data_IF_371842556783
#
_entry.id   IF_371842556783
#
_cell.length_a   1.000
_cell.length_b   1.000
_cell.length_c   1.000
_cell.angle_alpha   90.00
_cell.angle_beta   90.00
_cell.angle_gamma   90.00
#
_symmetry.space_group_name_H-M   'P 1'
#
loop_
_entity.id
_entity.type
_entity.pdbx_description
1 polymer ?
#
# COMPACT_ATOMS: atom_id res chain seq x y z
N UNK A 1 19.83 -9.94 -1.49
CA UNK A 1 18.76 -11.62 -1.17
C UNK A 1 18.28 -11.56 0.35
N UNK A 2 17.71 -10.41 0.77
CA UNK A 2 16.91 -10.33 2.10
C UNK A 2 15.17 -10.64 1.81
N UNK A 3 14.60 -10.32 0.71
CA UNK A 3 13.37 -9.95 0.44
C UNK A 3 12.57 -11.47 0.60
N UNK A 4 13.28 -13.17 0.66
CA UNK A 4 12.71 -14.30 0.47
C UNK A 4 12.13 -14.04 1.81
N UNK A 5 12.83 -13.87 2.85
CA UNK A 5 12.11 -13.93 4.20
C UNK A 5 10.83 -13.27 4.35
N UNK A 6 10.39 -12.08 3.76
CA UNK A 6 9.75 -11.44 4.18
C UNK A 6 8.78 -12.05 3.61
N UNK A 7 8.44 -12.06 1.85
CA UNK A 7 7.85 -12.78 1.25
C UNK A 7 7.00 -14.04 1.91
N UNK A 8 7.90 -14.79 2.12
CA UNK A 8 7.60 -15.99 2.72
C UNK A 8 6.90 -16.09 4.46
N UNK A 9 7.14 -15.16 5.58
CA UNK A 9 6.40 -14.55 6.24
C UNK A 9 4.86 -14.55 6.06
N UNK A 10 5.16 -13.48 4.92
CA UNK A 10 3.65 -13.01 4.76
C UNK A 10 2.43 -13.96 3.78
N UNK A 11 3.21 -15.02 3.57
CA UNK A 11 2.34 -16.35 3.25
C UNK A 11 2.17 -16.84 4.00
N UNK A 12 2.74 -17.32 5.11
CA UNK A 12 2.72 -17.95 6.73
C UNK A 12 1.50 -17.10 7.02
N UNK A 13 1.52 -15.79 7.46
CA UNK A 13 0.37 -14.96 7.65
C UNK A 13 -0.64 -15.11 6.90
N UNK A 14 -0.87 -15.04 6.12
CA UNK A 14 -2.01 -15.44 5.40
C UNK A 14 -2.89 -16.82 5.55
N UNK A 15 -2.12 -18.26 6.09
CA UNK A 15 -2.29 -19.43 5.83
C UNK A 15 -2.54 -19.08 7.47
N UNK A 16 -2.29 -18.53 8.24
CA UNK A 16 -2.55 -19.05 9.57
C UNK A 16 -3.84 -18.17 9.90
N UNK A 17 -4.15 -17.39 9.29
CA UNK A 17 -4.95 -16.29 9.00
C UNK A 17 -6.53 -17.11 8.88
N UNK A 18 -6.19 -17.83 7.35
CA UNK A 18 -6.87 -18.61 6.84
C UNK A 18 -7.41 -19.86 7.61
N UNK A 19 -6.32 -20.38 8.50
CA UNK A 19 -6.53 -21.45 9.75
C UNK A 19 -7.76 -21.30 10.60
N UNK A 20 -7.06 -19.72 11.20
CA UNK A 20 -7.83 -19.51 12.56
C UNK A 20 -8.15 -18.35 12.81
N UNK A 21 -9.12 -17.94 11.78
CA UNK A 21 -9.55 -16.21 12.00
C UNK A 21 -10.21 -15.92 12.60
N UNK A 22 -10.52 -16.54 13.48
CA UNK A 22 -10.83 -15.64 15.03
C UNK A 22 -9.79 -14.90 16.00
N UNK A 23 -8.89 -15.33 16.02
CA UNK A 23 -7.81 -14.54 16.44
C UNK A 23 -7.92 -13.03 15.67
N UNK A 24 -8.09 -12.97 14.53
CA UNK A 24 -7.75 -11.58 13.79
C UNK A 24 -9.13 -10.76 13.38
N UNK A 25 -10.25 -11.41 13.68
CA UNK A 25 -11.59 -10.87 13.28
C UNK A 25 -11.42 -9.45 14.32
N UNK A 26 -12.61 -8.93 13.99
CA UNK A 26 -13.04 -7.77 14.70
C UNK A 26 -13.43 -8.00 16.47
N UNK A 27 -12.74 -8.10 17.04
CA UNK A 27 -13.11 -8.38 18.77
C UNK A 27 -12.71 -9.55 18.86
N UNK A 28 -11.86 -9.96 17.86
CA UNK A 28 -10.80 -11.45 17.85
C UNK A 28 -9.91 -10.62 19.14
N UNK A 29 -8.95 -11.83 19.67
CA UNK A 29 -7.99 -11.97 20.76
C UNK A 29 -7.11 -10.81 20.57
N UNK A 30 -6.49 -10.57 19.11
CA UNK A 30 -5.66 -9.63 19.08
C UNK A 30 -6.27 -8.16 18.80
N UNK A 31 -8.02 -8.27 18.66
CA UNK A 31 -8.50 -7.15 18.61
C UNK A 31 -7.55 -6.24 17.19
N UNK A 32 -7.79 -6.06 16.32
CA UNK A 32 -7.02 -5.72 14.96
C UNK A 32 -7.54 -4.13 14.54
N UNK A 33 -8.86 -4.10 14.96
CA UNK A 33 -9.57 -2.65 15.05
C UNK A 33 -8.97 -1.56 16.05
N UNK A 34 -8.08 -2.16 17.11
CA UNK A 34 -7.03 -1.44 17.79
C UNK A 34 -5.61 -1.47 17.39
N UNK A 35 -5.13 -2.50 17.53
CA UNK A 35 -3.67 -3.25 17.56
C UNK A 35 -3.08 -2.86 15.90
N UNK A 36 -3.25 -3.45 15.32
CA UNK A 36 -3.52 -2.66 13.79
C UNK A 36 -3.38 -1.80 13.03
N UNK A 37 -5.12 -1.08 13.59
CA UNK A 37 -5.33 0.26 12.59
C UNK A 37 -4.54 1.43 13.37
N UNK A 38 -4.47 1.17 14.73
CA UNK A 38 -3.80 2.06 15.63
C UNK A 38 -2.87 2.61 16.04
N UNK A 39 -2.34 1.06 16.21
CA UNK A 39 -0.45 0.74 16.87
C UNK A 39 -0.06 0.57 16.10
N UNK A 40 0.20 -0.44 15.30
CA UNK A 40 0.61 -1.23 13.92
C UNK A 40 1.11 0.45 12.97
N UNK A 41 0.06 0.67 12.53
CA UNK A 41 0.07 1.42 11.83
C UNK A 41 0.77 2.98 11.82
N UNK A 42 0.40 3.19 12.90
CA UNK A 42 1.05 4.64 13.46
C UNK A 42 2.49 3.79 13.57
N UNK A 43 3.50 3.15 14.67
CA UNK A 43 4.55 2.50 14.40
C UNK A 43 5.15 3.01 12.88
N UNK A 44 4.79 2.25 12.35
CA UNK A 44 4.87 2.40 10.67
C UNK A 44 5.24 3.49 10.27
N UNK A 45 4.37 3.92 9.94
CA UNK A 45 4.26 5.92 9.80
C UNK A 45 5.41 6.30 10.39
N UNK A 46 5.37 6.67 12.22
CA UNK A 46 6.58 6.99 12.60
C UNK A 46 7.55 6.73 12.47
N UNK A 47 8.14 5.13 11.81
CA UNK A 47 9.30 4.82 12.10
C UNK A 47 10.09 4.91 10.57
N UNK A 48 9.06 4.92 9.65
CA UNK A 48 9.12 5.52 7.99
C UNK A 48 9.39 7.27 8.27
N UNK A 49 8.72 8.23 9.09
CA UNK A 49 8.82 9.40 9.12
C UNK A 49 10.52 10.12 9.74
N UNK A 50 10.49 8.88 10.53
CA UNK A 50 12.28 9.20 11.34
C UNK A 50 13.14 8.87 10.75
N UNK A 51 13.06 8.21 9.76
CA UNK A 51 13.84 7.59 9.05
C UNK A 51 13.97 8.37 7.54
N UNK A 52 13.46 9.41 7.38
CA UNK A 52 13.49 10.08 6.64
C UNK A 52 15.04 11.68 6.51
N UNK A 53 15.56 11.46 5.49
CA UNK A 53 16.64 12.64 5.87
C UNK A 53 16.34 14.10 5.34
N UNK A 54 16.22 14.90 6.15
CA UNK A 54 15.61 16.28 6.42
C UNK A 54 16.25 17.12 4.90
N UNK A 55 17.46 16.74 4.20
CA UNK A 55 18.52 17.55 3.27
C UNK A 55 17.37 16.73 2.50
N UNK A 56 16.74 15.83 2.10
CA UNK A 56 16.57 15.13 0.99
C UNK A 56 14.91 15.26 1.00
N UNK A 57 14.19 15.66 1.83
CA UNK A 57 12.66 16.23 1.89
C UNK A 57 12.54 17.72 1.67
N UNK A 58 13.60 18.52 1.63
CA UNK A 58 13.85 19.71 1.43
C UNK A 58 13.52 20.05 -0.02
N UNK A 59 14.93 18.93 0.00
CA UNK A 59 15.30 18.68 -2.04
C UNK A 59 14.21 18.54 -3.28
N UNK A 60 13.44 17.21 -2.03
CA UNK A 60 12.06 16.78 -2.98
C UNK A 60 10.89 17.65 -2.79
N UNK A 61 11.01 18.66 -1.92
CA UNK A 61 9.79 19.45 -1.93
C UNK A 61 9.74 20.75 -2.86
N UNK A 62 10.59 21.10 -3.79
CA UNK A 62 11.34 21.95 -4.19
C UNK A 62 10.84 21.76 -5.92
N UNK A 63 10.93 19.85 -6.20
CA UNK A 63 10.30 19.13 -6.92
C UNK A 63 9.70 19.65 -7.71
N UNK A 64 8.51 20.99 -7.89
CA UNK A 64 6.90 20.90 -8.26
C UNK A 64 6.57 20.65 -9.46
N UNK A 65 7.53 20.09 -10.87
CA UNK A 65 6.78 19.20 -11.75
C UNK A 65 7.30 17.54 -11.53
N UNK A 66 8.01 17.30 -10.72
CA UNK A 66 8.12 15.89 -10.29
C UNK A 66 6.63 15.57 -9.29
N UNK A 67 6.08 16.37 -8.61
CA UNK A 67 5.32 16.38 -7.86
C UNK A 67 4.02 16.24 -8.23
N UNK A 68 3.73 17.31 -9.25
CA UNK A 68 2.06 16.88 -9.85
C UNK A 68 2.40 16.24 -11.59
N UNK A 69 3.29 15.79 -11.70
CA UNK A 69 3.17 14.47 -12.41
C UNK A 69 3.26 12.88 -11.62
N UNK A 70 3.40 12.83 -10.08
CA UNK A 70 3.11 11.55 -9.64
C UNK A 70 1.81 12.02 -9.20
N UNK A 71 1.59 13.10 -8.53
CA UNK A 71 0.21 13.07 -7.91
C UNK A 71 -0.59 12.79 -9.39
N UNK A 72 -0.33 13.63 -10.24
CA UNK A 72 -1.59 13.35 -11.42
C UNK A 72 -1.64 12.29 -11.87
N UNK A 73 -0.70 11.19 -11.93
CA UNK A 73 -0.39 10.44 -12.31
C UNK A 73 -1.46 8.97 -11.53
N UNK A 74 -0.87 9.28 -9.93
CA UNK A 74 -1.08 8.51 -9.27
C UNK A 74 -3.00 8.68 -8.76
N UNK A 75 -3.45 9.97 -8.43
CA UNK A 75 -4.79 10.35 -8.04
C UNK A 75 -5.52 10.39 -9.48
N UNK A 76 -5.01 10.25 -10.96
CA UNK A 76 -6.39 10.57 -11.58
C UNK A 76 -5.92 9.67 -12.77
N UNK A 77 -4.77 9.32 -13.39
CA UNK A 77 -4.42 8.15 -14.40
C UNK A 77 -5.06 6.57 -14.05
N UNK A 78 -4.31 6.39 -12.99
CA UNK A 78 -4.31 5.08 -12.36
C UNK A 78 -5.55 5.02 -12.04
N UNK A 79 -6.68 5.66 -10.91
CA UNK A 79 -7.86 5.57 -10.91
C UNK A 79 -8.71 5.54 -12.12
N UNK A 80 -8.72 6.36 -12.86
CA UNK A 80 -9.71 6.36 -14.15
C UNK A 80 -9.49 4.92 -15.00
N UNK A 81 -8.31 4.42 -15.02
CA UNK A 81 -7.51 3.52 -15.77
C UNK A 81 -8.35 2.10 -14.90
N UNK A 82 -8.32 1.90 -13.87
CA UNK A 82 -9.29 1.20 -12.38
C UNK A 82 -10.57 1.19 -13.42
N UNK A 83 -10.82 2.59 -12.70
CA UNK A 83 -12.50 2.80 -12.88
C UNK A 83 -13.04 2.10 -14.71
N UNK A 84 -12.08 2.55 -15.52
CA UNK A 84 -12.74 1.86 -16.82
C UNK A 84 -12.44 0.53 -17.17
N UNK A 85 -11.74 -0.42 -15.94
CA UNK A 85 -11.46 -2.11 -15.67
C UNK A 85 -12.65 -2.27 -14.98
N UNK A 86 -12.55 -1.87 -13.71
CA UNK A 86 -14.16 -1.95 -12.96
C UNK A 86 -14.97 -2.15 -13.87
N UNK A 87 -15.68 -0.87 -14.44
CA UNK A 87 -17.39 -1.06 -15.37
C UNK A 87 -16.91 -1.91 -16.33
N UNK A 88 -15.53 -2.85 -17.01
CA UNK A 88 -15.78 -3.88 -17.78
C UNK A 88 -16.43 -4.84 -16.96
N UNK A 89 -15.25 -5.10 -15.97
CA UNK A 89 -15.54 -6.29 -14.85
C UNK A 89 -16.84 -5.99 -14.00
N UNK A 90 -18.14 -5.51 -14.29
CA UNK A 90 -19.07 -5.11 -13.39
C UNK A 90 -20.07 -6.02 -13.92
N UNK A 91 -20.00 -6.47 -15.44
CA UNK A 91 -20.92 -7.38 -16.33
C UNK A 91 -20.43 -8.91 -16.31
N UNK A 92 -19.62 -9.16 -15.35
CA UNK A 92 -18.44 -10.99 -15.20
C UNK A 92 -19.58 -11.22 -13.83
N UNK A 93 -18.84 -12.32 -13.53
CA UNK A 93 -19.09 -12.71 -12.29
C UNK A 93 -18.53 -12.63 -11.18
N UNK A 94 -17.77 -11.80 -10.94
CA UNK A 94 -17.25 -11.04 -9.84
C UNK A 94 -17.72 -10.65 -8.90
N UNK A 95 -17.71 -10.63 -7.49
CA UNK A 95 -18.60 -10.36 -6.72
C UNK A 95 -18.10 -8.64 -6.05
N UNK A 96 -18.89 -8.03 -6.30
CA UNK A 96 -19.47 -6.88 -6.06
C UNK A 96 -18.28 -5.90 -4.78
N UNK A 97 -18.25 -6.61 -4.05
CA UNK A 97 -17.08 -6.18 -2.91
C UNK A 97 -15.63 -6.26 -3.13
N UNK A 98 -15.57 -7.31 -4.30
CA UNK A 98 -13.91 -6.69 -4.49
C UNK A 98 -14.06 -5.58 -5.40
N UNK A 99 -15.28 -5.44 -6.60
CA UNK A 99 -15.18 -4.38 -8.01
C UNK A 99 -15.17 -3.02 -6.71
N UNK A 100 -15.52 -3.05 -5.72
CA UNK A 100 -15.06 -1.87 -4.64
C UNK A 100 -14.13 -1.79 -3.92
N UNK A 101 -13.16 -2.77 -3.44
CA UNK A 101 -12.18 -3.13 -2.87
C UNK A 101 -11.18 -2.36 -3.75
N UNK A 102 -11.42 -3.09 -5.23
CA UNK A 102 -10.56 -2.57 -6.51
C UNK A 102 -10.20 -1.05 -6.81
N UNK A 103 -11.44 -0.30 -6.56
CA UNK A 103 -12.07 1.00 -6.37
C UNK A 103 -11.23 1.91 -5.54
N UNK A 104 -11.10 1.25 -4.55
CA UNK A 104 -10.49 2.46 -3.42
C UNK A 104 -9.51 2.27 -3.63
N UNK A 105 -8.60 0.47 -3.56
CA UNK A 105 -7.24 0.54 -4.01
C UNK A 105 -6.43 1.58 -4.67
N UNK A 106 -7.30 1.29 -5.86
CA UNK A 106 -6.40 2.93 -7.19
C UNK A 106 -6.30 4.01 -6.62
N UNK A 107 -6.71 4.42 -5.58
CA UNK A 107 -7.39 5.68 -5.11
C UNK A 107 -5.71 5.87 -4.08
N UNK A 108 -5.45 4.74 -3.56
CA UNK A 108 -4.45 4.78 -2.42
C UNK A 108 -2.96 5.15 -3.27
N UNK A 109 -2.43 6.20 -2.04
CA UNK A 109 -1.04 6.23 -2.54
C UNK A 109 -0.11 5.09 -2.87
N UNK A 110 1.14 5.17 -3.61
CA UNK A 110 1.86 3.56 -3.46
C UNK A 110 2.85 4.04 -2.23
N UNK A 111 2.92 2.51 -1.81
CA UNK A 111 3.90 2.24 -0.51
C UNK A 111 5.38 2.96 -0.40
N UNK A 112 5.26 3.85 -0.01
CA UNK A 112 6.88 4.48 0.35
C UNK A 112 8.12 3.60 0.14
N UNK A 113 7.96 2.55 0.91
CA UNK A 113 9.28 1.68 1.45
C UNK A 113 9.60 1.27 0.32
N UNK A 114 8.63 0.52 0.03
CA UNK A 114 8.78 -0.56 -1.37
C UNK A 114 8.76 0.08 -2.90
N UNK A 115 8.46 1.56 -3.16
CA UNK A 115 9.18 2.01 -4.50
C UNK A 115 10.27 2.67 -3.85
N UNK A 116 10.33 3.20 -2.99
CA UNK A 116 12.07 2.98 -2.88
C UNK A 116 12.80 2.46 -2.69
N UNK A 117 12.83 1.06 -2.26
CA UNK A 117 13.57 -0.07 -2.90
C UNK A 117 13.80 -0.63 -4.18
N UNK A 118 12.96 -0.44 -4.81
CA UNK A 118 12.21 -1.13 -6.05
C UNK A 118 12.95 0.23 -7.30
N UNK A 119 13.05 1.81 -7.33
CA UNK A 119 13.22 2.54 -7.70
C UNK A 119 14.83 2.48 -7.68
N UNK A 120 15.69 2.09 -6.50
CA UNK A 120 17.09 2.01 -6.34
C UNK A 120 17.85 0.58 -6.95
N UNK A 121 17.01 -0.34 -7.14
CA UNK A 121 17.47 -1.28 -7.99
C UNK A 121 17.39 -1.39 -9.36
N UNK A 122 16.68 -0.43 -9.98
CA UNK A 122 16.78 0.10 -11.50
C UNK A 122 17.39 1.33 -11.51
N UNK A 123 18.23 1.74 -10.97
CA UNK A 123 19.27 2.52 -10.90
C UNK A 123 18.34 3.94 -10.65
N UNK A 124 17.17 3.91 -10.60
CA UNK A 124 16.24 5.34 -11.25
C UNK A 124 16.62 6.45 -9.71
N UNK A 125 16.20 7.71 -10.09
CA UNK A 125 16.08 8.57 -8.56
C UNK A 125 15.76 8.61 -7.34
N UNK A 126 16.70 8.62 -6.32
CA UNK A 126 16.37 8.78 -4.89
C UNK A 126 15.15 10.06 -5.33
#
# INVERSE_FOLDING_TARGET
MKTSHFCLGILLAIVLAKLKPSIGNTGGFLKPEITVKYIAVSLIFLNTGLSLPSEELTVALLRWDLHLFIQGFTFVIFPCIMYGLVLLLQYTFFHPALLEGMTILSTMPPPVSSAFILTKLVGGNE
#
